data_IF_962072622642
#
_entry.id   IF_962072622642
#
_cell.length_a   1.000
_cell.length_b   1.000
_cell.length_c   1.000
_cell.angle_alpha   90.00
_cell.angle_beta   90.00
_cell.angle_gamma   90.00
#
_symmetry.space_group_name_H-M   'P 1'
#
loop_
_entity.id
_entity.type
_entity.pdbx_description
1 polymer ?
#
# COMPACT_ATOMS: atom_id res chain seq x y z
N UNK A 1 5.21 -31.60 39.21
CA UNK A 1 6.04 -32.24 38.07
C UNK A 1 6.07 -31.98 37.15
N UNK A 2 6.55 -30.82 36.22
CA UNK A 2 6.19 -30.32 34.87
C UNK A 2 5.97 -31.42 34.22
N UNK A 3 5.02 -31.15 33.19
CA UNK A 3 5.27 -31.22 31.79
C UNK A 3 4.51 -30.58 30.86
N UNK A 4 5.60 -29.85 30.18
CA UNK A 4 5.63 -28.88 29.07
C UNK A 4 5.41 -29.60 28.15
N UNK A 5 4.49 -28.55 27.01
CA UNK A 5 4.28 -28.90 25.73
C UNK A 5 3.74 -27.43 25.41
N UNK A 6 4.15 -26.47 24.74
CA UNK A 6 3.96 -25.86 23.22
C UNK A 6 2.75 -26.21 22.28
N UNK A 7 2.65 -24.92 21.63
CA UNK A 7 1.96 -24.87 21.09
C UNK A 7 2.33 -24.93 19.43
N UNK A 8 2.49 -26.30 19.10
CA UNK A 8 2.24 -26.66 17.70
C UNK A 8 0.69 -27.32 17.50
N UNK A 9 0.00 -27.18 16.36
CA UNK A 9 -1.25 -27.42 16.11
C UNK A 9 -1.94 -28.59 16.82
N UNK A 10 -3.17 -28.59 17.01
CA UNK A 10 -4.35 -29.87 17.25
C UNK A 10 -5.05 -29.57 18.54
N UNK A 11 -6.20 -29.73 18.47
CA UNK A 11 -7.28 -30.72 19.51
C UNK A 11 -7.58 -29.96 20.40
N UNK A 12 -8.61 -30.18 21.22
CA UNK A 12 -9.24 -29.99 22.52
C UNK A 12 -9.28 -31.54 23.67
N UNK A 13 -8.94 -31.18 24.87
CA UNK A 13 -9.77 -31.26 26.42
C UNK A 13 -9.07 -31.23 27.02
N UNK A 14 -10.00 -30.83 28.22
CA UNK A 14 -10.04 -30.43 29.69
C UNK A 14 -8.72 -30.01 30.45
N UNK A 15 -8.34 -29.28 30.96
CA UNK A 15 -8.69 -28.92 32.56
C UNK A 15 -8.45 -27.82 32.95
N UNK A 16 -9.38 -27.02 33.76
CA UNK A 16 -9.75 -26.10 34.51
C UNK A 16 -7.99 -25.33 34.86
N UNK A 17 -7.61 -23.90 34.83
CA UNK A 17 -6.63 -23.03 35.31
C UNK A 17 -6.62 -21.66 35.67
N UNK A 18 -6.30 -21.17 36.36
CA UNK A 18 -6.73 -20.12 37.65
C UNK A 18 -7.03 -18.82 36.64
N UNK A 19 -7.15 -18.00 37.85
CA UNK A 19 -7.89 -16.85 37.46
C UNK A 19 -7.53 -15.41 37.06
N UNK A 20 -6.46 -15.45 36.45
CA UNK A 20 -5.67 -14.15 36.11
C UNK A 20 -3.68 -14.55 35.30
N UNK A 21 -4.48 -14.26 34.00
CA UNK A 21 -3.14 -13.62 32.79
C UNK A 21 -3.12 -12.57 32.39
N UNK A 22 -2.11 -12.06 32.14
CA UNK A 22 -1.68 -10.52 31.79
C UNK A 22 -1.00 -10.84 30.64
N UNK A 23 -1.12 -10.53 29.43
CA UNK A 23 -0.53 -10.57 28.05
C UNK A 23 -0.25 -9.07 27.50
N UNK A 24 1.15 -8.84 28.20
CA UNK A 24 1.83 -7.31 26.89
C UNK A 24 2.05 -7.63 25.77
N UNK A 25 1.19 -6.91 24.98
CA UNK A 25 1.50 -6.84 23.47
C UNK A 25 1.34 -7.34 22.79
N UNK A 26 0.57 -7.98 22.67
CA UNK A 26 -0.22 -9.85 21.70
C UNK A 26 -1.21 -9.05 20.55
N UNK A 27 -1.24 -9.14 19.46
CA UNK A 27 -2.72 -9.89 18.66
C UNK A 27 -3.78 -10.85 19.09
N UNK A 28 -5.08 -10.43 19.15
CA UNK A 28 -5.83 -11.43 19.74
C UNK A 28 -6.65 -11.41 18.53
N UNK A 29 -6.69 -12.58 17.82
CA UNK A 29 -7.15 -13.18 16.74
C UNK A 29 -8.63 -13.97 17.49
N UNK A 30 -9.53 -13.64 17.23
CA UNK A 30 -11.13 -14.27 17.80
C UNK A 30 -11.51 -15.23 16.74
N UNK A 31 -11.43 -16.76 17.52
CA UNK A 31 -12.31 -17.59 16.73
C UNK A 31 -13.37 -18.11 18.03
N UNK A 32 -14.42 -18.02 17.57
CA UNK A 32 -16.08 -18.57 18.27
C UNK A 32 -15.80 -20.59 18.22
N UNK A 33 -16.07 -20.45 19.79
CA UNK A 33 -16.09 -21.54 19.64
C UNK A 33 -17.50 -21.74 20.49
N UNK A 34 -18.71 -22.37 19.80
CA UNK A 34 -19.82 -22.05 20.30
C UNK A 34 -20.22 -22.95 21.57
N UNK A 35 -18.79 -23.48 22.25
CA UNK A 35 -18.97 -24.80 23.51
C UNK A 35 -18.58 -23.58 24.47
N UNK A 36 -18.12 -22.81 24.73
CA UNK A 36 -17.38 -22.24 26.10
C UNK A 36 -18.31 -20.91 26.49
N UNK A 37 -18.74 -20.97 28.01
CA UNK A 37 -19.69 -20.40 28.57
C UNK A 37 -19.12 -18.99 29.06
N UNK A 38 -19.45 -17.37 28.35
CA UNK A 38 -18.91 -15.94 28.98
C UNK A 38 -18.07 -16.11 29.88
N UNK A 39 -16.79 -15.80 29.17
CA UNK A 39 -15.91 -14.65 29.89
C UNK A 39 -14.87 -13.34 29.64
N UNK A 40 -15.24 -12.25 30.17
CA UNK A 40 -14.36 -11.21 29.78
C UNK A 40 -13.75 -11.35 29.47
N UNK A 41 -13.03 -10.57 28.01
CA UNK A 41 -11.69 -10.43 27.65
C UNK A 41 -11.14 -9.05 28.19
N UNK A 42 -10.01 -8.85 28.89
CA UNK A 42 -9.23 -7.50 28.93
C UNK A 42 -8.30 -7.28 28.34
N UNK A 43 -8.11 -6.11 27.27
CA UNK A 43 -6.59 -6.19 26.27
C UNK A 43 -6.22 -4.17 26.82
N UNK A 44 -5.40 -4.96 27.08
CA UNK A 44 -4.19 -3.72 27.82
C UNK A 44 -3.77 -2.89 26.51
N UNK A 45 -3.58 -1.26 27.24
CA UNK A 45 -2.91 -0.21 26.54
C UNK A 45 -1.24 -0.31 25.72
N UNK A 46 -1.68 -0.08 24.26
CA UNK A 46 -0.49 0.42 23.88
C UNK A 46 -0.11 1.74 23.43
N UNK A 47 1.05 2.52 23.57
CA UNK A 47 1.45 3.44 23.06
C UNK A 47 0.85 4.63 22.04
N UNK A 48 0.79 5.78 21.82
CA UNK A 48 -0.08 6.82 21.53
C UNK A 48 1.13 7.39 19.91
N UNK A 49 -0.11 7.22 18.64
CA UNK A 49 -0.15 8.42 17.89
C UNK A 49 -0.54 7.87 16.61
N UNK A 50 -1.66 8.47 16.41
CA UNK A 50 -2.28 8.85 14.42
C UNK A 50 -3.69 9.40 14.52
N UNK A 51 -3.69 10.43 13.49
CA UNK A 51 -5.06 11.00 13.55
C UNK A 51 -5.37 10.03 12.01
N UNK A 52 -6.97 11.03 11.70
CA UNK A 52 -8.22 10.25 11.39
C UNK A 52 -7.98 9.42 10.15
N UNK A 53 -8.69 9.13 9.96
CA UNK A 53 -9.57 8.17 8.62
C UNK A 53 -11.26 8.40 8.49
N UNK A 54 -11.37 8.77 7.26
CA UNK A 54 -12.79 9.15 7.13
C UNK A 54 -13.56 7.84 6.45
N UNK A 55 -14.56 7.83 6.27
CA UNK A 55 -15.58 6.52 6.16
C UNK A 55 -16.59 6.22 4.56
N UNK A 56 -16.11 5.58 3.98
CA UNK A 56 -17.05 5.22 3.10
C UNK A 56 -17.49 3.90 2.68
N UNK A 57 -19.09 3.88 3.19
CA UNK A 57 -19.74 2.43 3.56
C UNK A 57 -20.13 1.92 2.13
N UNK A 58 -20.18 0.79 1.95
CA UNK A 58 -20.72 -0.02 0.50
C UNK A 58 -20.86 -1.21 0.85
N UNK A 59 -22.32 -2.12 1.20
CA UNK A 59 -22.54 -3.83 1.09
C UNK A 59 -21.87 -4.56 0.06
N UNK A 60 -21.86 -5.63 0.64
CA UNK A 60 -21.32 -6.76 -0.15
C UNK A 60 -22.17 -8.28 -0.21
N UNK A 61 -22.47 -8.81 -0.96
CA UNK A 61 -22.13 -10.05 -1.23
C UNK A 61 -21.03 -11.06 -1.38
N UNK A 62 -20.90 -12.60 -1.02
CA UNK A 62 -19.99 -13.47 -0.73
C UNK A 62 -19.14 -14.10 -2.09
N UNK A 63 -18.66 -12.94 -3.04
CA UNK A 63 -17.44 -13.20 -3.98
C UNK A 63 -16.11 -12.37 -3.42
N UNK A 64 -16.07 -12.50 -2.57
CA UNK A 64 -14.78 -11.52 -2.10
C UNK A 64 -13.04 -12.10 -1.64
N UNK A 65 -13.42 -14.07 -2.66
CA UNK A 65 -12.12 -14.18 -2.14
C UNK A 65 -11.61 -14.70 -3.75
N UNK A 66 -12.22 -13.86 -4.45
CA UNK A 66 -11.31 -14.49 -6.40
C UNK A 66 -11.24 -13.67 -7.09
N UNK A 67 -10.53 -12.60 -6.13
CA UNK A 67 -10.17 -11.09 -7.40
C UNK A 67 -9.15 -10.26 -6.89
N UNK A 68 -8.07 -11.46 -6.29
CA UNK A 68 -6.43 -10.63 -6.12
C UNK A 68 -5.85 -11.18 -7.12
N UNK A 69 -4.49 -10.16 -7.91
CA UNK A 69 -3.38 -10.15 -8.80
C UNK A 69 -3.04 -11.16 -8.48
N UNK A 70 -2.88 -12.75 -9.58
CA UNK A 70 -1.42 -13.36 -9.44
C UNK A 70 -0.11 -13.23 -9.55
N UNK A 71 0.65 -12.83 -8.62
CA UNK A 71 2.14 -11.86 -8.95
C UNK A 71 3.00 -13.07 -8.65
N UNK A 72 3.79 -13.44 -9.66
CA UNK A 72 4.93 -14.36 -9.74
C UNK A 72 6.11 -14.04 -9.81
N UNK A 73 7.04 -14.33 -8.87
CA UNK A 73 8.44 -13.88 -8.63
C UNK A 73 9.61 -14.96 -8.99
N UNK A 74 10.62 -14.17 -9.85
CA UNK A 74 11.40 -15.16 -10.24
C UNK A 74 12.83 -14.69 -9.42
N UNK A 75 13.53 -15.22 -8.76
CA UNK A 75 14.14 -14.93 -7.71
C UNK A 75 15.78 -15.29 -8.18
N UNK A 76 16.46 -14.50 -8.02
CA UNK A 76 18.34 -14.59 -8.10
C UNK A 76 18.91 -14.25 -7.11
N UNK A 77 19.66 -14.75 -6.48
CA UNK A 77 20.75 -14.05 -5.66
C UNK A 77 20.17 -14.14 -3.94
N UNK A 78 18.91 -14.32 -3.59
CA UNK A 78 18.03 -14.48 -2.52
C UNK A 78 18.29 -15.13 -1.94
N UNK A 79 18.52 -15.46 -0.80
CA UNK A 79 18.41 -16.46 0.45
C UNK A 79 16.66 -16.40 1.14
N UNK A 80 16.90 -17.63 1.84
CA UNK A 80 15.17 -18.20 2.18
C UNK A 80 14.61 -16.80 3.28
N UNK A 81 15.31 -16.35 3.84
CA UNK A 81 14.78 -15.16 4.65
C UNK A 81 14.34 -13.76 3.50
N UNK A 82 15.54 -13.65 2.93
CA UNK A 82 14.71 -12.33 2.00
C UNK A 82 13.31 -12.79 0.91
N UNK A 83 13.98 -14.11 0.64
CA UNK A 83 12.42 -14.56 -0.16
C UNK A 83 11.47 -14.87 0.31
N UNK A 84 11.31 -14.71 2.08
CA UNK A 84 9.88 -14.87 2.31
C UNK A 84 9.55 -13.38 2.89
N UNK A 85 10.44 -12.43 3.29
CA UNK A 85 10.27 -11.06 3.24
C UNK A 85 9.60 -10.18 2.10
N UNK A 86 10.42 -10.85 0.63
CA UNK A 86 10.18 -10.24 -0.34
C UNK A 86 8.31 -10.56 -0.91
N UNK A 87 8.13 -12.25 -0.11
CA UNK A 87 6.99 -12.72 -0.63
C UNK A 87 5.95 -11.78 0.23
N UNK A 88 5.85 -11.64 1.58
CA UNK A 88 5.20 -10.69 2.65
C UNK A 88 4.77 -9.35 1.95
N UNK A 89 5.52 -8.53 1.22
CA UNK A 89 5.36 -7.45 0.38
C UNK A 89 4.35 -7.91 -1.05
N UNK A 90 4.88 -8.94 -1.51
CA UNK A 90 3.55 -9.30 -2.61
C UNK A 90 2.18 -9.92 -2.31
N UNK A 91 2.42 -10.63 -1.16
CA UNK A 91 0.94 -10.38 -0.41
C UNK A 91 0.09 -9.48 -0.57
N UNK A 92 0.81 -8.04 0.22
CA UNK A 92 0.28 -7.04 0.26
C UNK A 92 -0.05 -6.60 -1.02
N UNK A 93 0.31 -6.20 -2.07
CA UNK A 93 0.31 -6.01 -3.28
C UNK A 93 -1.06 -6.93 -4.13
N UNK A 94 -0.82 -8.10 -3.82
CA UNK A 94 -2.24 -8.57 -4.48
C UNK A 94 -3.43 -9.00 -3.66
N UNK A 95 -3.00 -8.20 -2.20
CA UNK A 95 -4.35 -7.80 -1.89
C UNK A 95 -5.42 -6.83 -2.17
N UNK A 96 -3.97 -5.83 -3.14
CA UNK A 96 -4.54 -4.55 -3.33
C UNK A 96 -5.11 -4.19 -5.01
N UNK A 97 -4.24 -5.22 -5.47
CA UNK A 97 -4.48 -4.99 -6.95
C UNK A 97 -5.12 -6.47 -7.82
N UNK A 98 -6.34 -5.81 -8.09
CA UNK A 98 -7.06 -7.10 -8.82
C UNK A 98 -6.49 -7.16 -11.02
N UNK A 99 -5.66 -8.21 -10.99
CA UNK A 99 -5.98 -8.46 -12.12
C UNK A 99 -5.86 -9.61 -12.25
N UNK A 100 -6.32 -10.07 -13.29
CA UNK A 100 -7.05 -10.78 -14.30
C UNK A 100 -5.73 -12.06 -15.50
N UNK A 101 -4.44 -11.36 -15.49
CA UNK A 101 -3.29 -11.55 -16.19
C UNK A 101 -2.08 -11.94 -14.99
N UNK A 102 -1.55 -12.64 -14.50
CA UNK A 102 -0.50 -13.04 -14.25
C UNK A 102 0.70 -11.75 -14.45
N UNK A 103 0.84 -11.18 -12.98
CA UNK A 103 1.85 -10.00 -12.76
C UNK A 103 3.48 -10.45 -12.65
N UNK A 104 4.33 -10.72 -13.45
CA UNK A 104 5.70 -11.34 -13.31
C UNK A 104 7.03 -10.62 -12.80
N UNK A 105 7.36 -10.49 -12.28
CA UNK A 105 8.51 -9.43 -11.37
C UNK A 105 9.80 -10.54 -11.57
N UNK A 106 11.03 -10.17 -12.02
CA UNK A 106 12.39 -10.78 -12.25
C UNK A 106 13.15 -9.87 -10.91
N UNK A 107 13.65 -10.34 -10.11
CA UNK A 107 14.27 -9.96 -9.21
C UNK A 107 15.92 -10.64 -9.03
N UNK A 108 16.39 -9.76 -8.85
CA UNK A 108 18.21 -9.93 -8.82
C UNK A 108 18.40 -9.60 -7.04
N UNK A 109 19.14 -10.19 -6.32
CA UNK A 109 19.48 -9.61 -5.02
C UNK A 109 21.17 -9.88 -5.21
N UNK A 110 21.60 -8.33 -5.35
CA UNK A 110 23.05 -8.55 -5.73
C UNK A 110 23.55 -6.92 -4.93
N UNK A 111 25.36 -6.91 -5.00
CA UNK A 111 25.90 -5.41 -4.28
C UNK A 111 25.22 -4.28 -5.31
N UNK A 112 25.21 -3.36 -4.93
CA UNK A 112 24.65 -2.33 -5.92
C UNK A 112 25.11 -1.40 -5.49
N UNK A 113 26.13 -1.31 -4.45
CA UNK A 113 27.14 -0.19 -4.15
C UNK A 113 26.99 0.59 -2.66
N UNK A 114 27.14 1.43 -2.53
CA UNK A 114 26.75 2.29 -1.41
C UNK A 114 25.82 3.49 -2.07
N UNK A 115 24.39 4.10 -0.87
CA UNK A 115 23.53 4.49 -1.39
C UNK A 115 22.15 4.02 -1.93
N UNK A 116 22.28 2.94 -2.69
CA UNK A 116 21.10 2.02 -3.12
C UNK A 116 20.85 0.84 -2.38
N UNK A 117 19.01 1.46 -2.31
CA UNK A 117 18.59 0.25 -1.15
C UNK A 117 18.44 -1.07 -2.37
N UNK A 118 17.20 -0.77 -3.43
CA UNK A 118 16.75 -1.06 -3.91
C UNK A 118 16.52 -0.06 -5.59
N UNK A 119 16.01 -0.49 -6.58
CA UNK A 119 15.42 -0.32 -7.52
C UNK A 119 14.66 -1.39 -8.48
N UNK A 120 13.69 -0.78 -8.60
CA UNK A 120 12.61 -0.87 -9.88
C UNK A 120 12.01 -0.70 -10.99
N UNK A 121 12.30 -1.15 -12.46
CA UNK A 121 11.40 -0.38 -13.47
C UNK A 121 10.49 -1.31 -13.72
N UNK A 122 9.22 -0.66 -14.74
CA UNK A 122 8.43 -1.00 -15.94
C UNK A 122 9.72 -1.83 -16.71
N UNK A 123 9.54 -2.81 -17.08
CA UNK A 123 10.10 -3.66 -17.98
C UNK A 123 10.07 -3.04 -19.30
N UNK A 124 8.40 -3.02 -20.10
CA UNK A 124 8.12 -2.33 -21.21
C UNK A 124 6.89 -1.19 -20.67
N UNK A 125 6.92 -0.56 -21.62
CA UNK A 125 5.65 0.10 -21.68
C UNK A 125 5.19 0.27 -23.10
N UNK A 126 3.79 -0.42 -23.09
CA UNK A 126 3.21 -0.54 -24.51
C UNK A 126 1.95 0.83 -24.55
N UNK A 127 1.97 1.21 -26.33
CA UNK A 127 1.18 1.54 -26.60
C UNK A 127 0.38 0.92 -27.70
N UNK A 128 -0.84 1.28 -27.68
CA UNK A 128 -1.45 1.36 -29.21
C UNK A 128 -1.57 2.37 -30.18
N UNK A 129 -1.34 1.71 -31.09
CA UNK A 129 -1.17 3.05 -32.24
C UNK A 129 -2.74 3.55 -32.98
N UNK A 130 -3.88 1.71 -33.00
CA UNK A 130 -5.00 1.57 -33.66
C UNK A 130 -5.62 2.42 -32.53
N UNK A 131 -5.63 2.26 -31.47
CA UNK A 131 -6.41 2.64 -30.49
C UNK A 131 -7.93 1.84 -30.09
N UNK A 132 -7.70 0.33 -30.56
CA UNK A 132 -8.51 -0.82 -30.09
C UNK A 132 -8.40 -1.18 -28.86
N UNK A 133 -6.92 -1.77 -28.38
CA UNK A 133 -6.83 -2.60 -27.13
C UNK A 133 -6.54 -1.21 -26.11
N UNK A 134 -5.61 -0.85 -25.99
CA UNK A 134 -5.52 0.22 -24.70
C UNK A 134 -6.84 1.75 -24.89
N UNK A 135 -7.04 1.67 -23.33
CA UNK A 135 -7.99 3.12 -23.34
C UNK A 135 -7.99 3.98 -24.27
N UNK A 136 -6.07 4.31 -24.43
CA UNK A 136 -5.97 5.68 -25.12
C UNK A 136 -4.95 5.85 -25.96
N UNK A 137 -5.01 5.80 -27.21
CA UNK A 137 -4.46 5.75 -28.45
C UNK A 137 -3.28 6.63 -28.15
N UNK A 138 -1.95 5.69 -28.73
CA UNK A 138 -0.12 6.87 -28.26
C UNK A 138 -0.33 7.27 -27.09
N UNK A 139 -0.45 6.54 -26.46
CA UNK A 139 -0.24 6.38 -24.63
C UNK A 139 0.79 5.11 -24.43
N UNK A 140 1.65 5.39 -23.91
CA UNK A 140 2.49 4.40 -23.03
C UNK A 140 1.81 4.22 -21.96
N UNK A 141 1.79 2.38 -21.57
CA UNK A 141 1.04 1.68 -20.41
C UNK A 141 2.15 1.01 -20.09
N UNK A 142 2.13 0.92 -18.64
CA UNK A 142 3.15 -0.29 -18.14
C UNK A 142 2.60 -1.67 -18.14
N UNK A 143 3.69 -2.49 -18.63
CA UNK A 143 2.89 -3.83 -19.18
C UNK A 143 2.10 -4.78 -18.54
N UNK A 144 2.12 -4.60 -17.34
CA UNK A 144 1.79 -4.77 -16.18
C UNK A 144 0.04 -5.18 -16.42
N UNK A 145 -0.01 -3.60 -16.31
CA UNK A 145 -1.26 -3.10 -16.48
C UNK A 145 -2.04 -2.89 -18.38
N UNK A 146 -1.18 -2.85 -18.91
CA UNK A 146 -1.50 -2.93 -20.51
C UNK A 146 -2.07 -4.76 -20.93
N UNK A 147 -1.50 -5.60 -20.20
CA UNK A 147 -1.74 -7.13 -20.00
C UNK A 147 -3.22 -7.26 -19.05
N UNK A 148 -3.42 -6.57 -18.35
CA UNK A 148 -4.85 -6.57 -17.14
C UNK A 148 -5.79 -6.18 -18.48
N UNK A 149 -5.51 -4.62 -19.19
CA UNK A 149 -6.45 -4.52 -20.04
C UNK A 149 -6.66 -5.22 -21.26
N UNK A 150 -5.84 -5.87 -21.71
CA UNK A 150 -6.37 -6.99 -22.91
C UNK A 150 -6.74 -8.17 -22.26
N UNK A 151 -6.32 -8.65 -21.22
CA UNK A 151 -6.80 -9.74 -20.87
C UNK A 151 -6.29 -10.85 -21.03
N UNK A 152 -5.04 -10.44 -21.65
CA UNK A 152 -3.88 -11.67 -21.80
C UNK A 152 -2.32 -11.08 -21.58
N UNK A 153 -0.93 -11.79 -21.80
CA UNK A 153 -0.06 -11.50 -21.11
C UNK A 153 0.55 -11.34 -22.72
N UNK A 154 0.81 -10.06 -23.01
CA UNK A 154 1.68 -9.62 -24.15
C UNK A 154 3.26 -10.33 -24.45
N UNK A 155 4.12 -10.66 -23.43
CA UNK A 155 5.37 -11.19 -23.55
C UNK A 155 5.46 -12.08 -22.14
N UNK A 156 5.39 -13.31 -22.74
CA UNK A 156 4.56 -14.29 -21.47
C UNK A 156 6.10 -14.85 -20.99
N UNK A 157 6.62 -14.60 -21.43
CA UNK A 157 8.42 -15.70 -21.30
C UNK A 157 9.17 -14.35 -20.63
N UNK A 158 8.86 -12.89 -20.33
CA UNK A 158 9.75 -11.90 -19.98
C UNK A 158 8.86 -11.77 -18.26
N UNK A 159 9.58 -10.89 -17.77
CA UNK A 159 9.13 -10.56 -16.25
C UNK A 159 8.46 -8.61 -17.33
N UNK A 160 7.55 -8.53 -16.20
CA UNK A 160 6.83 -7.44 -16.68
C UNK A 160 7.31 -6.38 -15.68
N UNK A 161 8.22 -6.45 -14.35
CA UNK A 161 8.83 -5.58 -13.41
C UNK A 161 9.96 -6.55 -13.36
N UNK A 162 10.89 -5.62 -13.44
CA UNK A 162 12.25 -5.83 -13.16
C UNK A 162 13.07 -5.21 -12.07
N UNK A 163 13.15 -5.68 -10.57
CA UNK A 163 13.88 -4.87 -9.41
C UNK A 163 14.99 -5.51 -9.46
N UNK A 164 16.00 -4.93 -8.95
CA UNK A 164 17.29 -5.21 -8.04
C UNK A 164 17.23 -4.28 -6.42
N UNK A 165 17.67 -5.36 -5.64
CA UNK A 165 17.69 -5.15 -4.29
C UNK A 165 19.48 -5.35 -3.73
N UNK A 166 20.04 -4.45 -2.74
CA UNK A 166 21.53 -4.06 -2.14
C UNK A 166 21.41 -5.51 -1.52
N UNK A 167 22.17 -6.56 -2.11
CA UNK A 167 22.61 -7.78 -1.05
C UNK A 167 23.50 -7.03 0.06
N UNK A 168 24.11 -5.56 0.27
CA UNK A 168 25.48 -5.39 1.00
C UNK A 168 24.74 -4.90 2.15
N UNK A 169 22.92 -4.56 2.28
CA UNK A 169 22.96 -3.72 3.29
C UNK A 169 22.19 -4.30 4.49
N UNK A 170 22.56 -3.59 5.60
CA UNK A 170 22.19 -4.06 7.07
C UNK A 170 20.76 -4.40 6.76
N UNK A 171 20.15 -5.88 6.38
CA UNK A 171 18.71 -5.78 5.70
C UNK A 171 18.21 -6.68 7.67
N UNK A 172 16.80 -5.85 8.17
CA UNK A 172 15.67 -7.08 8.72
C UNK A 172 14.57 -7.47 7.51
N UNK A 173 14.77 -8.48 7.83
CA UNK A 173 13.81 -9.99 7.16
C UNK A 173 12.71 -9.97 7.58
N UNK A 174 12.47 -9.16 9.04
CA UNK A 174 11.18 -10.12 9.63
C UNK A 174 10.07 -9.43 8.85
N UNK A 175 8.95 -9.54 9.25
CA UNK A 175 7.47 -9.06 8.61
C UNK A 175 6.73 -8.10 9.53
N UNK A 176 7.39 -8.35 10.61
CA UNK A 176 6.34 -8.01 11.80
C UNK A 176 6.74 -6.14 12.52
N UNK A 177 7.31 -5.79 11.30
CA UNK A 177 7.14 -4.29 11.66
C UNK A 177 8.33 -4.24 12.60
N UNK A 178 8.75 -5.12 13.75
CA UNK A 178 9.52 -4.60 14.47
C UNK A 178 11.27 -4.27 14.10
N UNK A 179 11.54 -3.93 12.83
CA UNK A 179 12.71 -3.32 12.53
C UNK A 179 14.09 -3.08 13.24
N UNK A 180 15.05 -3.38 14.17
CA UNK A 180 15.76 -2.47 14.98
C UNK A 180 16.71 -1.05 14.33
N UNK A 181 16.94 -0.48 15.14
CA UNK A 181 17.29 1.24 14.67
C UNK A 181 18.90 1.03 13.83
N UNK A 182 19.15 -0.49 13.47
CA UNK A 182 20.62 -0.35 13.02
C UNK A 182 20.17 -1.19 11.55
N UNK A 183 19.10 -1.49 11.43
CA UNK A 183 18.72 -2.01 10.18
C UNK A 183 17.56 -1.44 9.40
N UNK A 184 17.88 -1.85 8.12
CA UNK A 184 16.95 -1.52 7.11
C UNK A 184 15.78 -2.06 7.16
N UNK A 185 14.06 -1.99 7.24
CA UNK A 185 13.07 -3.19 6.80
C UNK A 185 12.51 -3.21 5.13
N UNK A 186 13.37 -4.59 5.28
CA UNK A 186 13.29 -5.21 3.60
C UNK A 186 12.25 -5.40 3.35
N UNK A 187 11.24 -5.41 3.47
CA UNK A 187 9.59 -5.62 3.03
C UNK A 187 9.34 -4.02 2.91
N UNK A 188 9.24 -3.27 3.05
CA UNK A 188 9.45 -1.56 3.02
C UNK A 188 9.62 -1.08 1.62
N UNK A 189 11.35 -1.36 1.74
CA UNK A 189 11.77 -1.30 0.19
C UNK A 189 10.98 -2.12 -0.53
N UNK A 190 11.10 -3.20 -0.41
CA UNK A 190 10.02 -4.64 -1.52
C UNK A 190 8.90 -4.08 -2.10
N UNK A 191 7.57 -3.43 -0.97
CA UNK A 191 6.81 -3.03 -1.19
C UNK A 191 6.94 -1.34 -1.99
N UNK A 192 7.80 -0.58 -1.61
CA UNK A 192 7.94 0.74 -2.35
C UNK A 192 8.33 0.51 -3.71
N UNK A 193 9.76 -0.66 -4.24
CA UNK A 193 9.81 -0.81 -5.57
C UNK A 193 9.24 -1.78 -6.48
N UNK A 194 8.08 -2.92 -6.09
CA UNK A 194 7.26 -2.78 -6.74
C UNK A 194 6.23 -1.93 -7.05
N UNK A 195 5.99 -0.54 -6.30
CA UNK A 195 5.25 0.35 -6.79
C UNK A 195 5.36 0.98 -8.19
N UNK A 196 6.29 1.05 -7.73
CA UNK A 196 7.24 1.71 -9.24
C UNK A 196 7.09 0.55 -10.35
N UNK A 197 7.31 -0.60 -10.02
CA UNK A 197 7.12 -1.24 -11.03
C UNK A 197 5.63 -1.48 -11.91
N UNK A 198 4.77 -1.25 -10.99
CA UNK A 198 3.21 -0.94 -11.05
C UNK A 198 2.72 0.06 -12.24
N UNK A 199 3.86 1.21 -12.06
CA UNK A 199 3.24 2.19 -13.31
C UNK A 199 3.40 3.86 -11.75
N UNK A 200 3.61 3.78 -10.68
CA UNK A 200 3.96 5.16 -10.18
C UNK A 200 5.49 5.38 -10.58
N UNK A 201 5.51 5.79 -11.36
CA UNK A 201 7.02 6.57 -12.11
C UNK A 201 6.61 7.30 -13.02
N UNK A 202 7.10 8.35 -13.02
CA UNK A 202 7.57 9.33 -14.20
C UNK A 202 8.22 9.07 -15.12
N UNK A 203 8.15 9.72 -16.37
CA UNK A 203 9.00 9.40 -17.68
C UNK A 203 10.11 10.40 -17.75
N UNK A 204 10.09 11.69 -16.69
CA UNK A 204 10.66 12.52 -16.99
C UNK A 204 12.37 12.18 -16.68
N UNK A 205 13.45 13.00 -17.83
CA UNK A 205 14.48 12.93 -17.73
C UNK A 205 15.18 14.23 -17.56
N UNK A 206 15.85 14.50 -16.73
CA UNK A 206 17.02 15.95 -16.68
C UNK A 206 18.53 15.80 -16.17
N UNK A 207 19.31 16.45 -16.55
CA UNK A 207 20.73 16.23 -16.36
C UNK A 207 21.12 17.96 -15.31
N UNK A 208 19.68 18.41 -15.53
CA UNK A 208 19.37 20.36 -14.89
C UNK A 208 19.87 20.74 -16.02
N UNK A 209 19.88 20.24 -17.28
CA UNK A 209 20.19 21.26 -18.43
C UNK A 209 19.02 21.42 -19.36
N UNK A 210 18.60 22.15 -20.26
CA UNK A 210 17.61 22.56 -21.40
C UNK A 210 17.39 21.23 -21.89
N UNK A 211 18.78 21.14 -22.66
CA UNK A 211 19.15 20.30 -23.62
C UNK A 211 18.87 18.35 -23.60
N UNK A 212 18.90 18.10 -21.98
CA UNK A 212 18.61 16.85 -21.79
C UNK A 212 17.52 16.89 -20.62
N UNK A 213 16.44 17.64 -20.74
CA UNK A 213 15.68 17.88 -19.99
C UNK A 213 13.95 17.30 -20.90
N UNK A 214 13.46 16.16 -20.58
CA UNK A 214 12.24 16.24 -21.22
C UNK A 214 11.47 15.57 -20.64
N UNK A 215 9.73 15.19 -21.09
CA UNK A 215 8.76 13.91 -20.25
C UNK A 215 8.63 13.09 -21.46
N UNK A 216 8.56 11.91 -21.13
CA UNK A 216 8.13 11.08 -22.11
C UNK A 216 9.18 9.13 -22.84
N UNK A 217 8.39 8.94 -23.00
CA UNK A 217 8.92 7.91 -23.81
C UNK A 217 9.16 7.85 -25.28
N UNK A 218 10.42 7.16 -25.88
CA UNK A 218 10.87 7.46 -27.45
C UNK A 218 9.72 6.12 -28.02
N UNK A 219 9.09 6.47 -29.38
CA UNK A 219 8.37 5.05 -29.75
C UNK A 219 8.35 6.29 -30.91
N UNK A 220 8.40 5.10 -32.14
CA UNK A 220 8.31 5.86 -33.93
C UNK A 220 6.30 5.91 -34.30
N UNK A 221 5.92 6.55 -34.13
CA UNK A 221 4.39 6.76 -34.70
C UNK A 221 4.66 7.52 -36.08
N UNK A 222 4.12 6.77 -37.27
CA UNK A 222 4.08 7.00 -38.78
C UNK A 222 5.50 7.46 -39.16
N UNK A 223 6.39 6.97 -39.02
CA UNK A 223 7.95 7.20 -39.34
C UNK A 223 8.98 8.12 -38.67
N UNK A 224 8.22 9.08 -37.83
CA UNK A 224 8.85 9.84 -36.48
C UNK A 224 8.87 9.59 -35.30
N UNK A 225 10.28 9.75 -34.81
CA UNK A 225 10.19 9.52 -33.31
C UNK A 225 9.40 10.83 -32.32
N UNK A 226 8.81 10.07 -31.28
CA UNK A 226 8.27 11.27 -30.89
C UNK A 226 7.99 10.51 -29.18
N UNK A 227 8.45 11.67 -28.40
CA UNK A 227 8.37 11.49 -26.82
C UNK A 227 6.72 11.33 -26.56
N UNK A 228 6.85 9.99 -26.21
CA UNK A 228 5.09 10.28 -25.64
C UNK A 228 4.65 10.00 -24.46
N UNK A 229 4.33 10.97 -23.74
CA UNK A 229 4.07 10.87 -22.35
C UNK A 229 3.43 9.55 -21.56
N UNK A 230 3.59 9.18 -20.64
CA UNK A 230 3.22 8.15 -20.05
C UNK A 230 1.87 8.23 -19.16
N UNK A 231 0.93 7.42 -19.17
CA UNK A 231 -0.45 7.43 -18.13
C UNK A 231 -0.08 7.73 -17.31
N UNK A 232 0.86 8.07 -16.43
CA UNK A 232 1.14 8.37 -15.19
C UNK A 232 1.85 9.97 -15.21
N UNK A 233 2.48 10.52 -16.45
CA UNK A 233 3.03 11.47 -16.56
C UNK A 233 1.57 12.72 -17.00
N UNK A 234 0.60 12.18 -17.57
CA UNK A 234 -0.39 13.11 -18.41
C UNK A 234 -1.58 12.99 -17.46
N UNK A 235 -1.13 12.71 -15.62
CA UNK A 235 -1.75 13.26 -14.46
C UNK A 235 -1.14 14.60 -13.96
N UNK A 236 0.17 14.94 -14.36
CA UNK A 236 1.36 15.80 -13.61
C UNK A 236 0.74 17.14 -13.95
N UNK A 237 1.14 18.12 -12.75
CA UNK A 237 1.06 19.60 -13.12
C UNK A 237 1.76 20.23 -11.97
N UNK A 238 1.50 21.72 -12.98
CA UNK A 238 2.28 22.51 -11.84
C UNK A 238 1.21 22.98 -11.04
N UNK A 239 1.87 23.81 -10.15
CA UNK A 239 0.97 24.72 -8.95
C UNK A 239 -0.10 25.17 -9.91
N UNK A 240 -0.06 26.04 -10.77
CA UNK A 240 -1.18 26.64 -11.84
C UNK A 240 -2.36 26.01 -12.07
N UNK A 241 -2.10 24.54 -12.09
CA UNK A 241 -2.55 23.71 -12.67
C UNK A 241 -2.42 23.20 -14.32
N UNK A 242 -1.16 24.15 -14.86
CA UNK A 242 -0.83 23.74 -16.39
C UNK A 242 -0.11 21.95 -16.15
N UNK A 243 -0.68 21.29 -17.13
CA UNK A 243 -0.15 19.91 -17.28
C UNK A 243 1.60 19.82 -17.44
N UNK A 244 2.72 19.12 -16.64
CA UNK A 244 3.92 18.99 -17.42
C UNK A 244 3.80 18.76 -18.92
N UNK A 245 2.94 17.92 -19.04
CA UNK A 245 3.25 17.36 -20.35
C UNK A 245 2.57 18.39 -21.89
N UNK A 246 2.28 19.14 -21.35
CA UNK A 246 1.99 20.31 -22.26
C UNK A 246 3.22 21.29 -22.47
N UNK A 247 4.29 21.46 -21.49
CA UNK A 247 5.48 21.82 -21.42
C UNK A 247 5.97 21.73 -22.78
N UNK A 248 7.13 22.33 -23.83
CA UNK A 248 7.69 21.79 -24.58
C UNK A 248 8.95 21.09 -23.91
N UNK A 249 9.29 19.81 -24.29
CA UNK A 249 10.59 19.37 -24.58
C UNK A 249 11.99 19.79 -24.62
N UNK A 250 12.93 20.16 -24.04
CA UNK A 250 14.05 20.46 -24.13
C UNK A 250 13.73 22.42 -23.89
N UNK A 251 13.15 22.67 -22.99
CA UNK A 251 12.98 23.94 -23.02
C UNK A 251 12.80 24.18 -21.31
N UNK A 252 13.31 25.42 -21.22
CA UNK A 252 13.76 26.46 -20.14
C UNK A 252 12.25 26.09 -18.95
N UNK A 253 11.24 26.29 -19.52
CA UNK A 253 9.45 25.98 -18.99
C UNK A 253 9.69 24.40 -18.34
N UNK A 254 10.01 23.64 -19.17
CA UNK A 254 9.88 22.16 -18.52
C UNK A 254 10.85 22.34 -17.67
N UNK A 255 12.45 22.52 -18.11
CA UNK A 255 12.86 22.74 -16.54
C UNK A 255 12.70 23.30 -15.33
N UNK A 256 11.94 24.61 -15.37
CA UNK A 256 11.64 25.10 -14.42
C UNK A 256 10.65 24.79 -13.86
N UNK A 257 9.61 24.00 -14.29
CA UNK A 257 9.18 22.94 -14.24
C UNK A 257 9.06 21.92 -13.14
N UNK A 258 9.82 21.14 -13.71
CA UNK A 258 10.23 20.15 -12.93
C UNK A 258 11.09 20.20 -11.51
N UNK A 259 11.75 21.39 -11.40
CA UNK A 259 12.54 21.89 -10.12
C UNK A 259 12.15 22.81 -9.19
N UNK A 260 10.32 22.98 -9.53
CA UNK A 260 9.45 24.39 -8.74
C UNK A 260 9.31 23.23 -7.31
N UNK A 261 9.90 22.90 -6.90
CA UNK A 261 9.14 22.21 -5.50
C UNK A 261 7.70 21.96 -5.43
N UNK A 262 7.02 21.94 -6.56
CA UNK A 262 5.66 22.64 -7.08
C UNK A 262 4.94 21.81 -8.06
N UNK A 263 5.34 20.02 -7.93
CA UNK A 263 5.01 19.51 -9.10
C UNK A 263 3.79 18.79 -8.19
N UNK A 264 2.70 18.33 -8.85
CA UNK A 264 1.44 17.72 -7.94
C UNK A 264 1.12 16.51 -9.02
N UNK A 265 0.71 15.30 -8.49
CA UNK A 265 -0.32 14.23 -9.03
C UNK A 265 -1.46 14.87 -8.75
N UNK A 266 -2.29 15.23 -10.00
CA UNK A 266 -4.22 15.51 -9.74
C UNK A 266 -4.99 14.19 -10.93
N UNK A 267 -5.59 13.63 -9.94
CA UNK A 267 -6.77 13.48 -10.57
C UNK A 267 -7.56 12.55 -9.49
N UNK A 268 -9.00 12.13 -9.61
CA UNK A 268 -9.96 11.82 -9.13
C UNK A 268 -9.96 10.92 -7.61
N UNK A 269 -9.12 9.91 -7.35
CA UNK A 269 -8.91 8.72 -6.63
C UNK A 269 -7.51 9.28 -5.43
N UNK A 270 -6.59 9.83 -6.00
CA UNK A 270 -5.95 10.40 -5.66
C UNK A 270 -5.52 11.41 -4.73
N UNK A 271 -6.42 12.43 -5.14
CA UNK A 271 -7.10 13.69 -4.78
C UNK A 271 -8.02 13.69 -3.94
N UNK A 272 -9.12 12.11 -4.01
CA UNK A 272 -10.14 11.89 -3.10
C UNK A 272 -9.39 11.52 -1.50
N UNK A 273 -8.02 10.44 -1.84
CA UNK A 273 -7.13 10.12 -0.82
C UNK A 273 -6.54 11.12 -0.03
N UNK A 274 -6.11 12.08 -0.74
CA UNK A 274 -5.38 13.37 -0.26
C UNK A 274 -6.59 14.19 0.01
N UNK A 275 -7.64 13.68 0.84
CA UNK A 275 -8.76 15.06 1.63
C UNK A 275 -8.88 15.93 0.44
N UNK A 276 -9.09 15.45 -1.14
CA UNK A 276 -9.53 16.55 -1.98
C UNK A 276 -8.96 17.63 -2.29
N UNK A 277 -7.76 17.37 -2.18
CA UNK A 277 -6.46 18.13 -2.30
C UNK A 277 -5.66 17.51 -3.30
N UNK A 278 -5.00 17.65 -4.46
CA UNK A 278 -4.06 17.30 -5.24
C UNK A 278 -2.67 16.51 -4.64
N UNK A 279 -2.12 15.88 -4.94
CA UNK A 279 -0.71 15.37 -4.12
C UNK A 279 0.49 15.74 -4.70
N UNK A 280 1.25 16.60 -3.44
CA UNK A 280 2.40 17.01 -4.03
C UNK A 280 3.38 15.72 -4.27
N UNK A 281 4.21 16.22 -5.02
CA UNK A 281 5.67 14.92 -5.04
C UNK A 281 6.29 15.64 -5.24
N UNK A 282 7.78 14.62 -4.77
CA UNK A 282 9.01 15.05 -4.52
C UNK A 282 9.77 15.62 -6.03
N UNK A 283 9.61 17.38 -5.54
CA UNK A 283 10.35 17.79 -6.82
C UNK A 283 11.40 18.63 -6.41
N UNK A 284 12.42 18.29 -6.05
CA UNK A 284 13.55 19.18 -5.56
C UNK A 284 14.26 20.36 -6.39
N UNK A 285 14.69 21.36 -5.95
CA UNK A 285 15.34 22.59 -6.99
C UNK A 285 16.59 22.07 -7.91
N UNK A 286 16.99 20.89 -7.35
CA UNK A 286 17.92 19.93 -8.18
C UNK A 286 17.33 18.80 -8.30
N UNK A 287 17.06 18.55 -10.25
CA UNK A 287 16.10 17.34 -10.55
C UNK A 287 16.90 16.20 -10.14
N UNK A 288 16.90 15.58 -9.07
CA UNK A 288 17.66 13.85 -9.03
C UNK A 288 16.74 12.75 -10.01
N UNK A 289 17.62 12.26 -10.69
CA UNK A 289 17.11 11.20 -11.61
C UNK A 289 17.05 9.99 -10.93
N UNK A 290 15.68 9.60 -11.24
CA UNK A 290 14.84 8.57 -10.75
C UNK A 290 14.50 9.05 -9.13
N UNK A 291 14.27 9.74 -8.61
CA UNK A 291 13.72 10.25 -7.84
C UNK A 291 12.36 11.63 -7.93
N UNK A 292 13.14 12.47 -8.73
CA UNK A 292 12.33 13.67 -8.77
C UNK A 292 11.29 13.03 -9.76
N UNK A 293 10.01 13.26 -9.17
CA UNK A 293 8.67 13.64 -9.45
C UNK A 293 8.56 11.43 -9.63
N UNK A 294 8.65 11.16 -9.47
CA UNK A 294 8.47 9.78 -9.06
C UNK A 294 7.87 9.22 -7.12
N UNK A 295 8.36 9.93 -6.67
CA UNK A 295 7.58 9.92 -5.20
C UNK A 295 7.03 10.97 -4.78
N UNK A 296 6.14 10.59 -3.32
CA UNK A 296 5.89 11.74 -3.02
C UNK A 296 6.44 12.46 -2.12
N UNK A 297 5.79 14.28 -1.90
CA UNK A 297 6.67 14.81 -1.34
C UNK A 297 6.90 14.48 0.24
N UNK A 298 7.92 15.13 0.54
CA UNK A 298 8.68 14.77 1.95
C UNK A 298 7.49 15.04 3.20
N UNK A 299 6.35 16.02 3.32
CA UNK A 299 5.40 16.45 4.03
C UNK A 299 4.67 15.00 4.17
N UNK A 300 5.00 13.51 3.11
CA UNK A 300 4.10 12.74 3.86
C UNK A 300 4.84 11.76 4.51
N UNK A 301 6.13 12.04 4.99
CA UNK A 301 6.98 11.12 5.94
C UNK A 301 6.28 10.85 7.00
N UNK A 302 6.38 9.94 7.70
CA UNK A 302 6.05 9.76 9.13
C UNK A 302 3.98 9.65 9.02
N UNK A 303 3.60 9.57 7.65
CA UNK A 303 1.88 9.45 7.53
C UNK A 303 1.57 7.97 7.20
N UNK A 304 0.55 7.72 7.33
CA UNK A 304 0.20 6.49 6.78
C UNK A 304 0.16 6.91 4.89
N UNK A 305 0.71 7.25 4.38
CA UNK A 305 1.20 7.61 3.10
C UNK A 305 2.83 7.68 2.84
N UNK A 306 3.34 7.23 3.97
CA UNK A 306 4.41 7.47 4.03
C UNK A 306 5.53 6.33 3.00
N UNK A 307 5.01 4.96 2.30
CA UNK A 307 5.44 4.23 1.21
C UNK A 307 6.47 5.07 0.24
N UNK A 308 6.31 5.78 -0.23
CA UNK A 308 6.55 6.44 -1.51
C UNK A 308 7.04 7.38 -1.41
N UNK A 309 7.49 7.79 -0.35
CA UNK A 309 8.77 9.26 -0.14
C UNK A 309 9.65 8.11 -0.65
N UNK A 310 10.78 9.49 -1.18
CA UNK A 310 12.00 8.99 -1.74
C UNK A 310 13.26 8.50 -0.71
N UNK A 311 13.13 8.52 0.48
CA UNK A 311 14.02 8.37 1.35
C UNK A 311 13.19 7.46 2.39
N UNK A 312 14.35 6.47 2.71
CA UNK A 312 13.84 5.54 3.83
C UNK A 312 14.30 5.58 5.30
N UNK A 313 14.01 5.65 6.54
CA UNK A 313 15.20 5.33 7.40
C UNK A 313 15.70 4.31 8.06
N UNK A 314 16.57 4.15 8.84
CA UNK A 314 16.74 2.78 9.65
C UNK A 314 16.01 2.80 10.76
N UNK A 315 15.02 1.80 11.57
CA UNK A 315 13.99 1.45 12.18
C UNK A 315 12.84 1.61 11.58
N UNK A 316 12.65 2.28 10.45
CA UNK A 316 11.32 2.61 10.30
C UNK A 316 10.65 1.42 9.18
N UNK A 317 9.52 0.98 9.14
CA UNK A 317 8.72 0.26 8.70
C UNK A 317 7.61 0.61 8.20
N UNK A 318 6.92 0.37 6.90
CA UNK A 318 5.70 0.36 6.38
C UNK A 318 5.63 -0.65 5.77
N UNK A 319 4.72 -1.47 6.35
CA UNK A 319 4.15 -2.42 5.63
C UNK A 319 2.58 -2.13 5.13
N UNK A 320 2.07 -1.36 4.59
CA UNK A 320 0.96 -0.71 3.92
C UNK A 320 0.90 0.18 3.15
N UNK A 321 0.49 0.07 1.71
CA UNK A 321 0.52 0.89 0.62
C UNK A 321 0.11 2.37 0.55
N UNK A 322 -0.71 2.48 1.31
CA UNK A 322 -1.20 3.91 1.97
C UNK A 322 -2.17 4.25 1.00
N UNK A 323 -3.61 4.94 1.60
CA UNK A 323 -4.68 5.29 0.20
C UNK A 323 -4.24 6.32 -0.58
N UNK A 324 -3.24 6.95 -0.32
CA UNK A 324 -2.57 8.26 -1.54
C UNK A 324 -2.24 7.61 -2.45
N UNK A 325 -1.24 6.31 -2.27
CA UNK A 325 -0.26 5.26 -3.33
C UNK A 325 -1.60 4.74 -4.24
N UNK A 326 -2.48 3.93 -3.38
CA UNK A 326 -3.59 2.96 -4.30
C UNK A 326 -4.66 4.57 -4.87
N UNK A 327 -4.54 5.65 -4.50
CA UNK A 327 -5.51 6.44 -5.61
C UNK A 327 -4.80 6.45 -6.49
N UNK A 328 -3.44 6.89 -6.84
CA UNK A 328 -2.46 6.74 -8.13
C UNK A 328 -2.29 5.82 -8.55
N UNK A 329 -2.15 4.56 -8.25
CA UNK A 329 -2.64 3.31 -9.07
C UNK A 329 -3.82 3.16 -9.50
N UNK A 330 -5.05 3.59 -8.72
CA UNK A 330 -6.59 3.02 -9.23
C UNK A 330 -6.28 4.89 -10.87
N UNK A 331 -5.94 5.72 -10.51
CA UNK A 331 -5.88 6.79 -11.69
C UNK A 331 -5.07 6.41 -12.88
N UNK A 332 -4.10 5.69 -12.81
CA UNK A 332 -3.14 5.51 -13.47
C UNK A 332 -3.70 4.40 -14.43
N UNK A 333 -4.74 3.39 -13.65
CA UNK A 333 -5.86 2.54 -14.59
C UNK A 333 -5.87 1.29 -14.09
N UNK A 334 -5.13 0.66 -12.38
CA UNK A 334 -5.28 -0.34 -12.11
C UNK A 334 -6.61 -0.43 -11.31
N UNK A 335 -7.36 -1.85 -11.47
CA UNK A 335 -8.73 -2.19 -10.79
C UNK A 335 -7.92 -2.37 -9.51
N UNK A 336 -8.76 -1.64 -8.51
CA UNK A 336 -8.29 -2.03 -6.85
C UNK A 336 -9.26 -2.32 -6.38
N UNK A 337 -8.99 -3.54 -5.32
CA UNK A 337 -9.04 -4.29 -4.51
C UNK A 337 -9.70 -3.44 -3.25
N UNK A 338 -11.51 -2.97 -2.70
CA UNK A 338 -11.41 -2.20 -1.80
C UNK A 338 -11.42 -2.67 -0.65
N UNK A 339 -10.87 -3.71 0.01
CA UNK A 339 -10.22 -4.27 0.47
C UNK A 339 -8.97 -4.47 0.27
N UNK A 340 -8.32 -3.19 -0.05
CA UNK A 340 -6.89 -3.57 0.14
C UNK A 340 -6.37 -2.96 1.14
N UNK A 341 -6.79 -1.90 2.15
CA UNK A 341 -6.77 -1.74 3.25
C UNK A 341 -7.54 -2.55 4.52
N UNK A 342 -6.87 -2.77 5.51
CA UNK A 342 -7.83 -2.61 6.77
C UNK A 342 -9.41 -1.38 6.89
N UNK A 343 -10.03 -1.67 6.82
CA UNK A 343 -11.14 -0.83 7.55
C UNK A 343 -10.78 -0.34 9.33
N UNK A 344 -10.58 0.61 8.96
CA UNK A 344 -10.63 1.56 10.92
C UNK A 344 -11.91 1.59 10.94
N UNK A 345 -12.66 1.04 12.18
CA UNK A 345 -13.79 1.68 12.58
C UNK A 345 -13.32 1.92 14.11
N UNK A 346 -13.66 2.88 14.29
CA UNK A 346 -14.08 3.41 15.74
C UNK A 346 -15.12 3.15 16.90
N UNK A 347 -15.29 2.89 17.59
CA UNK A 347 -16.10 2.39 18.57
C UNK A 347 -16.39 3.08 19.73
N UNK A 348 -17.16 4.21 20.51
CA UNK A 348 -17.00 4.93 21.07
C UNK A 348 -18.69 4.82 21.96
N UNK A 349 -19.23 3.50 23.06
CA UNK A 349 -20.49 3.46 23.56
C UNK A 349 -21.29 4.77 24.07
N UNK A 350 -19.97 5.74 24.38
CA UNK A 350 -20.53 7.16 25.02
C UNK A 350 -20.84 8.46 23.70
N UNK A 351 -20.70 7.81 22.50
CA UNK A 351 -20.97 9.11 22.13
C UNK A 351 -22.04 9.11 21.27
N UNK A 352 -22.30 10.49 21.06
CA UNK A 352 -23.62 11.17 21.18
C UNK A 352 -23.38 12.22 19.72
N UNK A 353 -24.11 11.49 18.60
CA UNK A 353 -23.91 12.01 17.56
C UNK A 353 -24.28 10.99 16.46
N UNK A 354 -24.19 11.79 15.16
CA UNK A 354 -24.25 10.89 13.80
C UNK A 354 -22.97 9.88 13.77
N UNK A 355 -23.89 8.65 13.84
CA UNK A 355 -22.51 7.41 13.43
C UNK A 355 -22.28 7.31 12.62
N UNK A 356 -20.94 7.09 12.04
CA UNK A 356 -20.19 6.73 10.60
C UNK A 356 -19.17 5.51 10.62
N UNK A 357 -18.47 5.48 11.78
CA UNK A 357 -17.56 4.38 11.67
C UNK A 357 -16.43 5.45 12.40
N UNK A 358 -15.93 6.62 12.32
CA UNK A 358 -14.60 7.68 12.16
C UNK A 358 -14.96 7.67 13.51
N UNK A 359 -13.32 7.87 13.35
CA UNK A 359 -12.90 8.52 14.71
C UNK A 359 -13.37 9.71 15.05
N UNK A 360 -14.24 10.59 14.53
CA UNK A 360 -14.80 12.18 15.04
C UNK A 360 -16.08 11.39 15.18
N UNK A 361 -16.66 10.67 14.82
CA UNK A 361 -17.79 9.58 14.91
C UNK A 361 -18.33 8.35 14.75
N UNK A 362 -18.07 7.86 15.80
CA UNK A 362 -17.76 6.40 15.84
C UNK A 362 -18.88 6.03 16.14
N UNK A 363 -18.68 4.47 15.91
CA UNK A 363 -19.94 3.71 16.11
C UNK A 363 -20.28 3.70 17.53
N UNK A 364 -21.49 3.73 18.21
CA UNK A 364 -21.56 3.38 19.52
C UNK A 364 -21.69 1.99 20.24
N UNK A 365 -21.71 0.51 19.32
CA UNK A 365 -21.93 -0.46 19.99
C UNK A 365 -20.70 -0.90 18.42
N UNK A 366 -20.13 -2.36 18.87
CA UNK A 366 -19.55 -3.12 18.49
C UNK A 366 -20.29 -3.68 17.12
N UNK A 367 -20.92 -3.92 17.64
CA UNK A 367 -22.56 -4.38 16.46
C UNK A 367 -22.88 -3.94 15.44
N UNK A 368 -22.93 -2.17 15.53
CA UNK A 368 -22.83 -1.61 14.06
C UNK A 368 -21.86 -1.31 13.58
N UNK A 369 -20.45 -1.70 14.53
CA UNK A 369 -19.01 -1.88 13.56
C UNK A 369 -19.15 -2.79 12.83
N UNK A 370 -19.32 -3.96 13.41
CA UNK A 370 -19.30 -5.31 12.75
C UNK A 370 -20.03 -5.42 11.67
N UNK A 371 -21.55 -4.73 11.49
CA UNK A 371 -22.23 -4.79 10.50
C UNK A 371 -21.43 -4.17 9.11
N UNK A 372 -20.79 -3.22 9.30
CA UNK A 372 -20.16 -2.44 8.43
C UNK A 372 -18.52 -2.66 8.42
N UNK A 373 -18.27 -4.15 8.73
CA UNK A 373 -17.14 -4.49 8.98
C UNK A 373 -16.94 -5.92 7.76
N UNK A 374 -15.88 -6.03 7.05
CA UNK A 374 -15.40 -6.46 6.14
C UNK A 374 -14.78 -8.03 6.63
N UNK A 375 -14.69 -9.32 5.66
CA UNK A 375 -14.40 -10.27 6.76
C UNK A 375 -12.17 -10.30 6.34
N UNK A 376 -11.87 -10.03 7.47
CA UNK A 376 -10.15 -10.49 7.97
C UNK A 376 -9.83 -8.64 7.42
N UNK A 377 -10.54 -7.82 6.66
CA UNK A 377 -9.47 -6.66 6.38
C UNK A 377 -10.93 -5.44 7.40
N UNK A 378 -10.98 -5.57 8.43
CA UNK A 378 -11.41 -4.98 9.20
C UNK A 378 -10.86 -4.90 10.79
N UNK A 379 -9.85 -3.53 11.56
CA UNK A 379 -9.69 -3.15 12.81
C UNK A 379 -10.39 -1.98 13.33
N UNK A 380 -10.95 -2.59 14.53
CA UNK A 380 -11.92 -1.89 15.23
C UNK A 380 -11.21 -1.50 16.85
N UNK A 381 -11.17 0.16 17.05
CA UNK A 381 -10.54 0.87 17.25
C UNK A 381 -11.95 1.11 18.81
N UNK A 382 -11.61 0.58 19.46
CA UNK A 382 -12.41 0.70 20.81
C UNK A 382 -12.02 1.82 22.16
N UNK A 383 -12.95 2.38 22.34
CA UNK A 383 -12.74 3.74 23.23
C UNK A 383 -13.15 2.48 24.77
N UNK A 384 -12.19 3.23 25.82
CA UNK A 384 -12.21 2.58 27.00
C UNK A 384 -13.51 2.66 27.60
N UNK A 385 -13.29 1.31 28.20
CA UNK A 385 -14.67 1.29 29.18
C UNK A 385 -15.32 -0.08 28.75
N UNK A 386 -16.76 -0.75 29.43
CA UNK A 386 -17.55 -1.83 29.18
C UNK A 386 -18.14 -2.03 28.01
N UNK A 387 -17.93 -2.13 26.83
CA UNK A 387 -19.05 -2.80 25.67
C UNK A 387 -19.33 -3.71 26.12
N UNK A 388 -20.93 -4.14 26.38
CA UNK A 388 -21.74 -5.20 26.47
C UNK A 388 -22.55 -5.71 25.38
N UNK A 389 -22.27 -6.23 24.91
CA UNK A 389 -22.84 -6.44 23.49
C UNK A 389 -23.91 -7.72 23.47
N UNK A 390 -25.01 -8.04 22.82
CA UNK A 390 -25.99 -8.67 23.04
C UNK A 390 -26.24 -9.35 21.95
N UNK A 391 -25.81 -9.63 21.06
CA UNK A 391 -25.98 -10.22 19.48
C UNK A 391 -24.55 -11.64 19.11
N UNK A 392 -25.10 -12.92 19.74
CA UNK A 392 -24.10 -13.61 19.74
C UNK A 392 -23.52 -13.91 18.29
N UNK A 393 -24.36 -13.52 16.91
CA UNK A 393 -23.58 -13.13 15.80
C UNK A 393 -22.54 -12.65 15.23
N UNK A 394 -22.32 -12.05 16.73
CA UNK A 394 -21.21 -10.43 15.64
C UNK A 394 -19.33 -10.88 15.47
N UNK A 395 -19.33 -12.14 15.82
CA UNK A 395 -18.01 -12.87 15.42
C UNK A 395 -18.05 -14.01 14.27
N UNK A 396 -19.11 -14.05 13.31
CA UNK A 396 -19.00 -14.76 12.15
C UNK A 396 -18.01 -14.51 11.43
N UNK A 397 -16.79 -13.35 11.60
CA UNK A 397 -16.13 -12.34 10.53
C UNK A 397 -15.02 -12.54 11.50
N UNK A 398 -13.46 -12.95 10.82
CA UNK A 398 -12.13 -12.32 11.28
C UNK A 398 -12.20 -11.09 11.27
N UNK A 399 -12.29 -10.15 12.49
CA UNK A 399 -11.71 -8.94 12.42
C UNK A 399 -10.94 -8.86 13.82
N UNK A 400 -10.03 -7.63 13.84
CA UNK A 400 -8.87 -7.09 14.48
C UNK A 400 -9.24 -6.44 15.66
N UNK A 401 -8.98 -6.21 16.91
CA UNK A 401 -9.88 -5.50 17.90
C UNK A 401 -8.44 -4.57 18.54
N UNK A 402 -8.36 -3.73 18.68
CA UNK A 402 -7.37 -2.40 19.04
C UNK A 402 -8.00 -1.69 19.91
N UNK A 403 -7.62 -1.25 21.53
CA UNK A 403 -7.91 -0.11 21.91
C UNK A 403 -7.35 1.33 21.16
N UNK A 404 -8.52 2.06 21.29
CA UNK A 404 -8.32 3.43 20.60
C UNK A 404 -7.46 4.18 21.33
N UNK A 405 -6.44 5.22 20.86
CA UNK A 405 -5.41 6.05 21.32
C UNK A 405 -5.88 6.93 22.78
N UNK A 406 -5.27 6.68 23.76
CA UNK A 406 -5.14 7.15 25.13
C UNK A 406 -6.42 6.28 26.19
N UNK A 407 -6.31 4.89 25.66
CA UNK A 407 -7.32 4.51 26.54
C UNK A 407 -6.65 3.79 27.47
N UNK A 408 -6.86 3.82 28.72
CA UNK A 408 -6.54 2.76 29.87
C UNK A 408 -6.84 0.82 29.37
N UNK A 409 -8.27 0.74 29.37
CA UNK A 409 -8.97 -0.73 29.17
C UNK A 409 -10.02 -0.84 28.73
N UNK A 410 -10.58 -1.94 27.74
CA UNK A 410 -11.08 -2.08 27.05
C UNK A 410 -11.79 -3.72 27.87
N UNK A 411 -13.05 -4.14 28.11
CA UNK A 411 -14.12 -5.26 28.52
C UNK A 411 -14.96 -5.06 27.39
N UNK A 412 -15.12 -6.46 26.83
CA UNK A 412 -16.31 -7.05 25.88
C UNK A 412 -16.68 -7.93 26.51
N UNK A 413 -18.18 -7.91 26.75
CA UNK A 413 -18.87 -9.01 28.04
C UNK A 413 -20.09 -9.69 26.81
#
# INVERSE_FOLDING_TARGET
>A
MVISIVLTCLDFTNAQVPDFISVQGKEIIYRFDPAIKEKPLRIPSPFTNLATPDNRKLARSSEDCSLSADIRVTYAGFNAQAQMAFQHAVDIWKRCIVATTPIRIGVDFTNLGANTLGQAIVARYIIDQSGNDLPMKNVPYPVALANNIVGYDIYPSEPDIIAEFNSGVSWYFGTDGKTPANQIDFVTVVLHEICHGLGFAASAQSDNTVSNTFIGRDYTIDNESELLPTIFDRKLEEAGGTKITTLPNFSNQLLSALTSELVFFDDMHARAANGGKRVPLYAPTIFDQGSSISHLAESFNGTVNALMTYSLAAEESIHDPGPVNIGILEDVGWPINQNCFPTYLYVNKNFVGVETGAILNPFKSLEKAHEQSTNGSTIFFLSSGVHDETNDQLLDRKVLLRLANGGSSVIIR
#
